data_IF_652531129131
#
_entry.id   IF_652531129131
#
_cell.length_a   1.000
_cell.length_b   1.000
_cell.length_c   1.000
_cell.angle_alpha   90.00
_cell.angle_beta   90.00
_cell.angle_gamma   90.00
#
_symmetry.space_group_name_H-M   'P 1'
#
loop_
_entity.id
_entity.type
_entity.pdbx_description
1 polymer ?
#
# COMPACT_ATOMS: atom_id res chain seq x y z
N UNK A 1 -18.53 -9.83 14.14
CA UNK A 1 -17.46 -9.96 12.87
C UNK A 1 -16.51 -8.96 12.27
N UNK A 2 -15.35 -8.43 12.03
CA UNK A 2 -14.77 -6.88 12.07
C UNK A 2 -14.61 -7.69 10.39
N UNK A 3 -15.73 -7.15 9.22
CA UNK A 3 -15.56 -6.96 8.03
C UNK A 3 -13.94 -6.29 7.79
N UNK A 4 -13.43 -7.50 7.08
CA UNK A 4 -12.43 -7.37 6.78
C UNK A 4 -11.67 -6.55 5.61
N UNK A 5 -11.18 -5.04 6.54
CA UNK A 5 -10.43 -4.20 5.68
C UNK A 5 -9.02 -4.22 4.96
N UNK A 6 -8.82 -3.34 4.09
CA UNK A 6 -7.53 -2.97 3.89
C UNK A 6 -6.76 -2.69 5.10
N UNK A 7 -5.36 -3.91 5.05
CA UNK A 7 -4.18 -3.70 5.41
C UNK A 7 -3.03 -2.33 5.32
N UNK A 8 -2.80 -1.93 6.13
CA UNK A 8 -1.59 -0.87 5.74
C UNK A 8 -0.25 -0.88 6.75
N UNK A 9 0.73 -1.10 6.46
CA UNK A 9 2.06 -0.97 7.25
C UNK A 9 3.33 -1.23 6.49
N UNK A 10 4.23 -1.49 7.08
CA UNK A 10 5.37 -1.78 6.95
C UNK A 10 5.52 -3.17 5.61
N UNK A 11 4.67 -4.38 6.65
CA UNK A 11 4.61 -5.38 6.15
C UNK A 11 3.52 -5.71 4.47
N UNK A 12 2.74 -4.81 4.46
CA UNK A 12 1.69 -4.62 3.17
C UNK A 12 2.07 -3.80 2.47
N UNK A 13 2.93 -2.56 2.50
CA UNK A 13 2.88 -1.52 1.92
C UNK A 13 4.38 -1.54 1.72
N UNK A 14 4.64 -1.76 -0.10
CA UNK A 14 5.99 -1.50 -0.08
C UNK A 14 6.59 -0.12 -0.25
N UNK A 15 7.38 0.01 0.14
CA UNK A 15 8.46 1.98 0.43
C UNK A 15 7.70 2.13 1.92
N UNK A 16 7.31 1.21 2.61
CA UNK A 16 6.48 2.48 3.84
C UNK A 16 7.55 3.11 4.58
N UNK A 17 9.23 2.46 4.32
CA UNK A 17 10.45 3.22 5.39
C UNK A 17 10.33 4.22 4.03
N UNK A 18 10.51 4.64 2.62
CA UNK A 18 10.36 5.88 2.32
C UNK A 18 9.66 6.91 2.09
N UNK A 19 8.49 6.39 2.92
CA UNK A 19 7.25 7.17 3.33
C UNK A 19 7.68 8.41 4.00
N UNK A 20 6.97 9.34 3.69
CA UNK A 20 6.88 10.82 4.96
C UNK A 20 5.32 10.50 6.16
N UNK A 21 5.53 10.54 7.20
CA UNK A 21 4.52 10.73 7.73
C UNK A 21 3.13 11.34 7.06
N UNK A 22 3.07 12.33 6.44
CA UNK A 22 1.56 12.68 5.27
C UNK A 22 1.53 12.18 4.47
N UNK A 23 2.35 11.55 3.45
CA UNK A 23 1.91 10.40 2.83
C UNK A 23 1.37 9.01 3.07
N UNK A 24 2.03 8.59 4.56
CA UNK A 24 1.50 7.47 4.84
C UNK A 24 -0.09 7.87 5.96
N UNK A 25 -0.61 8.81 6.12
CA UNK A 25 -2.16 9.13 6.10
C UNK A 25 -2.84 9.09 5.34
N UNK A 26 -2.14 10.23 3.89
CA UNK A 26 -2.52 9.93 2.95
C UNK A 26 -3.22 8.48 2.29
N UNK A 27 -2.11 7.76 1.90
CA UNK A 27 -2.09 6.31 1.72
C UNK A 27 -3.44 5.52 2.74
N UNK A 28 -3.40 5.62 3.90
CA UNK A 28 -4.31 5.29 4.73
C UNK A 28 -5.67 5.80 4.75
N UNK A 29 -6.22 7.03 4.50
CA UNK A 29 -6.92 7.50 4.28
C UNK A 29 -7.77 7.04 2.57
N UNK A 30 -6.62 6.88 1.28
CA UNK A 30 -6.93 6.33 0.09
C UNK A 30 -7.57 4.61 0.44
N UNK A 31 -6.56 4.05 1.12
CA UNK A 31 -6.91 2.60 1.18
C UNK A 31 -8.21 2.55 2.34
N UNK A 32 -8.35 3.22 2.80
CA UNK A 32 -9.91 3.09 3.74
C UNK A 32 -10.85 3.49 2.96
N UNK A 33 -10.58 4.59 1.99
CA UNK A 33 -12.01 4.88 0.88
C UNK A 33 -12.09 3.21 -0.09
N UNK A 34 -11.27 2.29 0.06
CA UNK A 34 -11.13 1.10 -0.79
C UNK A 34 -12.44 0.20 -0.55
N UNK A 35 -13.73 -0.13 -1.21
CA UNK A 35 -14.99 -0.72 -0.22
C UNK A 35 -14.34 -2.40 -1.17
N UNK A 36 -13.99 -2.31 -2.32
CA UNK A 36 -13.84 -3.47 -2.92
C UNK A 36 -12.37 -4.11 -3.41
N UNK A 37 -11.94 -4.96 -3.08
CA UNK A 37 -10.69 -5.74 -3.56
C UNK A 37 -10.28 -5.17 -4.63
N UNK A 38 -10.98 -4.68 -5.74
CA UNK A 38 -10.23 -4.39 -6.77
C UNK A 38 -9.66 -3.45 -6.78
N UNK A 39 -10.60 -2.60 -6.08
CA UNK A 39 -9.88 -0.79 -6.01
C UNK A 39 -8.89 -0.68 -4.77
N UNK A 40 -8.71 -1.59 -3.97
CA UNK A 40 -7.62 -1.74 -2.91
C UNK A 40 -6.23 -2.31 -4.35
N UNK A 41 -6.47 -3.16 -5.05
CA UNK A 41 -5.36 -3.44 -5.25
C UNK A 41 -4.95 -2.44 -6.65
N UNK A 42 -5.95 -1.84 -7.43
CA UNK A 42 -5.59 -0.48 -8.23
C UNK A 42 -4.63 0.72 -7.33
N UNK A 43 -5.44 0.96 -6.20
CA UNK A 43 -4.73 1.74 -4.98
C UNK A 43 -2.99 1.11 -4.44
N UNK A 44 -2.91 -0.14 -4.40
CA UNK A 44 -1.54 -0.68 -3.75
C UNK A 44 -0.68 -0.74 -5.10
N UNK A 45 -1.53 -1.16 -6.31
CA UNK A 45 -0.32 -0.54 -7.90
C UNK A 45 0.46 0.78 -7.61
N UNK A 46 -0.81 1.70 -8.02
CA UNK A 46 -0.51 2.75 -8.12
C UNK A 46 0.28 3.39 -7.09
N UNK A 47 0.34 2.79 -5.62
CA UNK A 47 1.15 3.22 -4.89
C UNK A 47 2.69 2.50 -4.68
N UNK A 48 2.77 1.60 -4.99
CA UNK A 48 3.80 1.06 -5.52
C UNK A 48 4.69 1.07 -6.85
N UNK A 49 4.15 1.99 -7.24
CA UNK A 49 4.38 2.48 -9.01
C UNK A 49 5.59 4.17 -8.16
N UNK A 50 4.41 4.50 -7.34
CA UNK A 50 5.03 6.39 -6.83
C UNK A 50 6.25 6.01 -5.83
N UNK A 51 6.16 4.48 -5.21
CA UNK A 51 7.49 4.39 -4.18
C UNK A 51 8.53 3.96 -4.99
N UNK A 52 8.39 2.79 -6.33
CA UNK A 52 9.12 2.63 -6.98
C UNK A 52 10.11 3.91 -8.03
N UNK A 53 9.05 4.73 -8.37
CA UNK A 53 9.67 6.35 -8.49
C UNK A 53 10.58 6.78 -7.96
N UNK A 54 10.27 6.94 -6.41
CA UNK A 54 11.02 7.97 -5.47
C UNK A 54 12.55 6.73 -4.67
N UNK A 55 11.87 5.49 -4.63
CA UNK A 55 13.21 4.71 -4.55
C UNK A 55 13.99 4.63 -5.47
N UNK A 56 14.18 5.03 -7.10
CA UNK A 56 15.22 5.30 -8.02
C UNK A 56 15.36 6.63 -7.60
N UNK A 57 14.93 7.38 -6.93
CA UNK A 57 15.91 9.07 -6.91
C UNK A 57 16.37 9.11 -5.89
N UNK A 58 15.86 8.02 -4.47
CA UNK A 58 16.77 7.92 -3.65
C UNK A 58 18.04 6.50 -3.77
N UNK A 59 18.47 6.18 -4.51
CA UNK A 59 19.01 5.38 -5.03
C UNK A 59 18.52 4.01 -3.78
N UNK A 60 17.41 3.74 -3.43
CA UNK A 60 17.02 2.61 -2.28
C UNK A 60 16.07 1.86 -3.27
N UNK A 61 16.64 0.53 -3.03
CA UNK A 61 16.29 -0.90 -3.36
C UNK A 61 14.61 -1.14 -2.71
N UNK A 62 13.63 -0.80 -3.69
CA UNK A 62 12.19 -0.79 -2.74
C UNK A 62 12.30 -2.63 -3.53
N UNK A 63 11.34 -3.11 -2.46
CA UNK A 63 10.85 -4.75 -2.84
C UNK A 63 9.82 -4.99 -4.07
N UNK A 64 9.76 -5.64 -4.97
CA UNK A 64 9.09 -5.50 -6.24
C UNK A 64 7.71 -5.72 -6.00
N UNK A 65 7.65 -6.58 -4.70
CA UNK A 65 6.21 -7.04 -4.37
C UNK A 65 6.04 -7.29 -2.82
N UNK A 66 4.70 -6.82 -2.35
CA UNK A 66 4.66 -6.97 -0.82
C UNK A 66 5.04 -7.84 -0.44
N UNK A 67 5.10 -8.19 0.74
CA UNK A 67 5.56 -8.94 1.59
C UNK A 67 4.29 -9.98 1.77
N UNK A 68 2.86 -9.21 2.45
CA UNK A 68 1.47 -9.83 2.90
C UNK A 68 0.60 -8.62 1.89
N UNK A 69 -0.32 -8.93 1.06
CA UNK A 69 -1.41 -8.65 0.77
C UNK A 69 -2.42 -8.12 1.65
N UNK A 70 -2.13 -6.64 1.06
CA UNK A 70 -2.73 -5.16 2.00
C UNK A 70 -4.46 -5.56 1.77
N UNK A 71 -5.14 -6.48 0.53
CA UNK A 71 -6.46 -6.59 0.07
C UNK A 71 -6.93 -7.95 0.57
N UNK A 72 -6.10 -8.46 1.68
CA UNK A 72 -6.20 -9.73 1.71
C UNK A 72 -7.66 -9.87 2.59
N UNK A 73 -8.03 -8.49 3.61
CA UNK A 73 -9.03 -8.60 4.42
C UNK A 73 -10.30 -8.31 3.52
N UNK A 74 -10.43 -7.85 2.19
CA UNK A 74 -11.41 -8.05 1.17
C UNK A 74 -11.46 -9.80 1.07
N UNK A 75 -12.40 -10.63 1.36
CA UNK A 75 -12.68 -11.93 1.14
C UNK A 75 -13.55 -11.67 -0.42
N UNK A 76 -13.78 -12.67 -1.01
CA UNK A 76 -14.28 -12.66 -2.08
C UNK A 76 -15.93 -12.94 -1.35
#
# INVERSE_FOLDING_TARGET
MMRGGPRWGADYTPGWSLMTAKERDEHREQMRSAKTREECVALRDKHHEQMAARAKEKGVAMPAQPRRDACQGFKP
#
